data_IF_086399062362
#
_entry.id   IF_086399062362
#
_cell.length_a   1.000
_cell.length_b   1.000
_cell.length_c   1.000
_cell.angle_alpha   90.00
_cell.angle_beta   90.00
_cell.angle_gamma   90.00
#
_symmetry.space_group_name_H-M   'P 1'
#
loop_
_entity.id
_entity.type
_entity.pdbx_description
1 polymer ?
#
# COMPACT_ATOMS: atom_id res chain seq x y z
N UNK A 1 26.17 1.05 -11.62
CA UNK A 1 24.87 0.12 -11.80
C UNK A 1 24.69 -0.83 -11.19
N UNK A 2 23.58 -0.21 -10.02
CA UNK A 2 23.05 -1.50 -9.17
C UNK A 2 22.00 -2.10 -9.96
N UNK A 3 21.62 -2.58 -10.61
CA UNK A 3 20.08 -3.62 -11.36
C UNK A 3 19.62 -4.60 -10.24
N UNK A 4 18.99 -4.39 -9.04
CA UNK A 4 18.47 -4.84 -8.11
C UNK A 4 17.65 -6.42 -9.21
N UNK A 5 18.03 -7.50 -8.53
CA UNK A 5 17.92 -8.49 -9.89
C UNK A 5 16.29 -9.06 -9.85
N UNK A 6 15.76 -8.17 -8.84
CA UNK A 6 14.11 -8.66 -8.64
C UNK A 6 12.94 -7.93 -8.57
N UNK A 7 13.35 -6.64 -9.07
CA UNK A 7 12.29 -5.62 -9.57
C UNK A 7 12.37 -5.34 -11.12
N UNK A 8 10.99 -6.22 -11.48
CA UNK A 8 10.56 -5.46 -12.84
C UNK A 8 9.86 -4.68 -13.00
N UNK A 9 9.77 -3.70 -14.05
CA UNK A 9 8.99 -2.19 -14.09
C UNK A 9 8.05 -3.13 -15.46
N UNK A 10 6.41 -2.88 -15.30
CA UNK A 10 5.43 -2.51 -16.50
C UNK A 10 5.19 -1.53 -16.46
N UNK A 11 5.47 -0.98 -17.93
CA UNK A 11 5.02 0.50 -18.55
C UNK A 11 3.98 -0.66 -19.20
N UNK A 12 2.12 0.08 -18.85
CA UNK A 12 1.19 -0.31 -19.23
C UNK A 12 0.80 1.05 -20.16
N UNK A 13 0.49 1.12 -21.63
CA UNK A 13 -0.33 1.76 -22.37
C UNK A 13 -1.39 1.75 -22.65
N UNK A 14 -2.23 2.72 -22.02
CA UNK A 14 -3.47 2.56 -22.30
C UNK A 14 -3.64 3.01 -23.70
N UNK A 15 -4.59 2.52 -24.79
CA UNK A 15 -4.76 2.99 -26.10
C UNK A 15 -5.86 4.05 -25.78
N UNK A 16 -5.69 5.06 -25.85
CA UNK A 16 -7.00 5.89 -26.21
C UNK A 16 -7.52 6.23 -27.50
N UNK A 17 -8.68 5.45 -27.89
CA UNK A 17 -9.45 5.85 -29.02
C UNK A 17 -9.91 7.41 -29.05
N UNK A 18 -8.81 8.11 -29.38
CA UNK A 18 -9.25 9.40 -29.62
C UNK A 18 -10.41 9.98 -30.89
N UNK A 19 -11.89 10.08 -30.49
CA UNK A 19 -12.59 10.56 -31.36
C UNK A 19 -12.59 12.37 -31.47
N UNK A 20 -12.02 12.54 -32.36
CA UNK A 20 -11.95 14.38 -32.32
C UNK A 20 -13.00 14.12 -33.10
N UNK A 21 -13.96 15.44 -32.56
CA UNK A 21 -15.11 15.74 -32.84
C UNK A 21 -14.49 17.76 -33.24
N UNK A 22 -14.16 18.55 -34.06
CA UNK A 22 -13.78 19.56 -34.29
C UNK A 22 -15.29 20.11 -34.85
N UNK A 23 -15.40 20.87 -33.81
CA UNK A 23 -15.94 22.61 -33.87
C UNK A 23 -15.57 23.53 -33.23
N UNK A 24 -15.32 24.51 -33.81
CA UNK A 24 -14.65 25.90 -33.72
C UNK A 24 -15.77 27.05 -33.45
N UNK A 25 -15.28 28.04 -32.70
CA UNK A 25 -15.67 29.15 -32.49
C UNK A 25 -15.00 29.74 -30.92
N UNK A 26 -14.33 30.53 -31.22
CA UNK A 26 -14.29 32.08 -30.44
C UNK A 26 -13.67 32.55 -29.51
N UNK A 27 -12.92 32.94 -28.49
CA UNK A 27 -13.08 34.96 -28.19
C UNK A 27 -13.56 34.49 -26.46
N UNK A 28 -12.21 35.29 -26.26
CA UNK A 28 -12.26 35.96 -24.97
C UNK A 28 -12.41 35.08 -23.64
N UNK A 29 -10.82 35.95 -22.85
CA UNK A 29 -10.71 36.01 -21.92
C UNK A 29 -11.40 35.38 -20.31
N UNK A 30 -10.76 34.30 -19.97
CA UNK A 30 -11.54 33.37 -18.84
C UNK A 30 -10.50 33.81 -18.17
N UNK A 31 -11.00 34.69 -16.75
CA UNK A 31 -10.31 34.65 -15.35
C UNK A 31 -9.99 33.18 -15.19
N UNK A 32 -8.58 33.12 -14.86
CA UNK A 32 -8.22 31.79 -14.65
C UNK A 32 -9.09 31.45 -13.16
N UNK A 33 -10.18 31.03 -13.12
CA UNK A 33 -10.44 30.27 -11.52
C UNK A 33 -10.02 29.30 -11.25
N UNK A 34 -8.86 29.45 -10.25
CA UNK A 34 -8.03 28.64 -9.35
C UNK A 34 -8.90 27.55 -8.80
N UNK A 35 -9.23 26.81 -9.89
CA UNK A 35 -9.70 25.35 -9.25
C UNK A 35 -8.99 24.23 -8.65
N UNK A 36 -9.43 24.11 -7.42
CA UNK A 36 -8.65 22.91 -6.63
C UNK A 36 -8.51 22.13 -7.49
N UNK A 37 -7.46 21.46 -8.15
CA UNK A 37 -7.34 20.46 -9.43
C UNK A 37 -7.24 19.53 -8.64
N UNK A 38 -8.47 18.97 -9.57
CA UNK A 38 -7.43 17.70 -8.73
C UNK A 38 -6.37 16.54 -9.10
N UNK A 39 -6.02 15.80 -7.79
CA UNK A 39 -4.31 15.28 -8.31
C UNK A 39 -4.40 14.54 -9.23
N UNK A 40 -3.42 15.24 -10.00
CA UNK A 40 -2.94 14.57 -10.92
C UNK A 40 -2.72 13.14 -11.41
N UNK A 41 -1.69 13.00 -10.49
CA UNK A 41 -0.94 11.81 -10.61
C UNK A 41 -1.60 11.13 -9.20
N UNK A 42 -0.72 9.66 -9.05
CA UNK A 42 -0.75 8.67 -8.01
C UNK A 42 0.29 8.23 -7.38
N UNK A 43 1.20 7.69 -6.54
CA UNK A 43 1.89 6.95 -6.64
C UNK A 43 1.92 6.07 -5.34
N UNK A 44 2.05 5.02 -5.37
CA UNK A 44 2.02 4.16 -4.44
C UNK A 44 3.15 2.73 -4.13
N UNK A 45 4.29 3.50 -3.21
CA UNK A 45 5.51 1.97 -2.65
C UNK A 45 6.14 2.84 -2.01
N UNK A 46 7.36 1.89 -1.32
CA UNK A 46 8.43 2.24 -0.56
C UNK A 46 8.87 4.03 -0.77
N UNK A 47 9.36 4.38 0.12
CA UNK A 47 10.15 5.58 -0.16
C UNK A 47 11.74 5.27 0.02
N UNK A 48 12.31 5.37 -1.11
CA UNK A 48 13.24 4.73 -1.70
C UNK A 48 14.57 5.79 -1.53
N UNK A 49 14.30 6.88 -1.08
CA UNK A 49 15.08 7.80 -0.52
C UNK A 49 14.54 9.75 -0.45
N UNK A 50 15.41 10.78 -0.09
CA UNK A 50 15.05 11.39 0.34
C UNK A 50 15.73 13.30 -0.54
N UNK A 51 15.05 14.29 0.23
CA UNK A 51 16.11 15.55 -0.64
C UNK A 51 14.87 15.92 -1.26
N UNK A 52 13.36 15.29 -1.51
CA UNK A 52 12.09 15.52 -1.88
C UNK A 52 12.07 13.90 -1.42
N UNK A 53 10.89 13.83 -1.36
CA UNK A 53 10.41 11.87 -0.89
C UNK A 53 10.47 11.80 -2.18
N UNK A 54 11.19 10.14 -2.48
CA UNK A 54 11.17 9.39 -3.60
C UNK A 54 10.35 8.06 -3.59
N UNK A 55 9.46 7.86 -4.11
CA UNK A 55 8.61 6.48 -4.58
C UNK A 55 8.51 6.39 -6.07
N UNK A 56 8.62 4.91 -6.71
CA UNK A 56 8.62 4.68 -7.46
C UNK A 56 9.76 5.47 -8.58
N UNK A 57 10.87 5.59 -8.22
CA UNK A 57 11.38 6.39 -9.11
C UNK A 57 10.97 8.11 -9.03
N UNK A 58 10.10 8.55 -9.01
CA UNK A 58 9.46 9.84 -9.37
C UNK A 58 9.94 10.53 -7.38
N UNK A 59 10.38 12.01 -8.06
CA UNK A 59 11.14 12.98 -6.96
C UNK A 59 9.46 13.86 -6.41
N UNK A 60 9.12 13.61 -5.58
CA UNK A 60 7.68 14.68 -4.89
C UNK A 60 8.62 16.02 -3.83
N UNK A 61 7.86 16.87 -4.52
CA UNK A 61 8.36 18.39 -3.42
C UNK A 61 6.72 18.02 -2.56
N UNK A 62 7.38 17.52 -1.06
CA UNK A 62 6.49 17.73 0.16
C UNK A 62 6.74 18.63 0.80
N UNK A 63 6.81 19.80 0.52
CA UNK A 63 6.95 20.97 1.52
C UNK A 63 5.61 21.33 1.89
N UNK A 64 4.54 21.36 1.08
CA UNK A 64 3.54 21.51 1.30
C UNK A 64 2.14 20.46 1.05
N UNK A 65 2.62 19.35 1.59
CA UNK A 65 1.82 18.25 1.64
C UNK A 65 1.01 17.77 2.74
N UNK A 66 -0.42 17.22 3.08
CA UNK A 66 -0.92 16.99 3.88
C UNK A 66 0.08 15.74 4.14
N UNK A 67 0.31 15.44 5.42
CA UNK A 67 1.14 13.80 5.83
C UNK A 67 0.12 13.38 6.97
N UNK A 68 -0.18 12.55 6.26
CA UNK A 68 -1.18 11.29 7.12
C UNK A 68 -1.04 9.78 7.27
N UNK A 69 -1.35 9.47 8.45
CA UNK A 69 -1.64 7.69 8.58
C UNK A 69 -3.14 7.72 7.83
N UNK A 70 -3.07 5.81 7.93
CA UNK A 70 -4.03 5.23 6.81
C UNK A 70 -5.51 5.52 7.70
N UNK A 71 -5.79 6.26 8.55
CA UNK A 71 -6.90 6.43 9.45
C UNK A 71 -7.09 8.28 9.27
N UNK A 72 -6.63 8.77 8.17
CA UNK A 72 -5.99 10.22 7.90
C UNK A 72 -6.40 11.09 8.66
N UNK A 73 -5.69 10.49 10.29
CA UNK A 73 -4.96 11.55 10.82
C UNK A 73 -3.74 11.50 10.71
N UNK A 74 -2.96 13.25 11.33
CA UNK A 74 -1.97 13.33 11.01
C UNK A 74 -0.62 12.52 11.15
N UNK A 75 0.13 12.44 10.67
CA UNK A 75 1.49 11.83 10.83
C UNK A 75 2.47 12.40 10.93
N UNK A 76 2.48 11.93 12.77
CA UNK A 76 3.49 13.26 13.66
C UNK A 76 5.11 12.55 13.63
N UNK A 77 5.34 11.25 13.08
CA UNK A 77 6.88 10.88 12.85
C UNK A 77 7.99 11.57 12.03
N UNK A 78 8.30 11.23 11.34
CA UNK A 78 9.46 11.58 10.34
C UNK A 78 9.22 10.54 9.47
N UNK A 79 9.00 10.80 8.11
CA UNK A 79 9.06 9.94 7.07
C UNK A 79 10.67 9.49 7.26
N UNK A 80 10.75 7.92 6.69
CA UNK A 80 11.71 7.14 6.71
C UNK A 80 11.64 6.29 5.59
N UNK A 81 12.92 5.49 5.41
CA UNK A 81 13.52 5.01 4.32
C UNK A 81 12.59 3.03 4.33
N UNK A 82 11.88 2.56 3.41
CA UNK A 82 10.82 1.82 3.32
C UNK A 82 9.46 2.25 3.97
N UNK A 83 8.87 2.86 3.92
CA UNK A 83 7.70 3.22 4.72
C UNK A 83 6.97 3.40 3.48
N UNK A 84 5.82 2.55 3.35
CA UNK A 84 4.68 2.72 2.03
C UNK A 84 4.05 3.84 2.10
N UNK A 85 4.13 4.97 1.02
CA UNK A 85 3.60 5.81 0.84
C UNK A 85 2.90 5.73 -0.44
N UNK A 86 1.35 6.33 -0.17
CA UNK A 86 0.57 6.96 -0.87
C UNK A 86 0.42 8.50 -1.30
N UNK A 87 1.14 9.00 -2.29
CA UNK A 87 1.16 10.20 -3.23
C UNK A 87 0.34 10.20 -3.68
N UNK A 88 -0.61 11.33 -3.44
CA UNK A 88 -1.63 12.28 -4.48
C UNK A 88 -0.55 13.55 -4.50
N UNK A 89 -0.63 13.97 -5.77
CA UNK A 89 0.39 15.06 -7.03
C UNK A 89 -0.07 15.51 -8.17
N UNK A 90 0.94 16.39 -8.27
CA UNK A 90 0.98 16.94 -9.69
C UNK A 90 1.02 15.81 -10.63
N UNK A 91 1.24 16.50 -12.16
CA UNK A 91 1.44 15.79 -13.16
C UNK A 91 3.06 15.23 -13.19
N UNK A 92 3.11 13.94 -13.01
CA UNK A 92 4.67 13.32 -13.18
C UNK A 92 5.31 14.11 -14.45
N UNK A 93 6.36 14.86 -15.27
CA UNK A 93 6.79 15.38 -16.30
C UNK A 93 7.97 14.10 -16.29
N UNK A 94 7.93 13.62 -17.56
CA UNK A 94 8.66 13.05 -18.34
C UNK A 94 10.40 13.51 -18.00
N UNK A 95 10.95 12.69 -17.50
CA UNK A 95 12.71 13.14 -17.15
C UNK A 95 13.17 12.24 -17.08
N UNK A 96 14.77 12.53 -16.99
CA UNK A 96 16.00 11.31 -16.45
C UNK A 96 17.11 12.02 -15.94
N UNK A 97 16.90 11.21 -14.39
CA UNK A 97 17.95 11.67 -13.63
C UNK A 97 18.06 12.86 -12.85
N UNK A 98 19.05 13.46 -11.90
CA UNK A 98 18.54 14.54 -11.10
C UNK A 98 17.99 16.08 -11.47
N UNK A 99 18.22 16.38 -13.30
CA UNK A 99 17.21 17.09 -14.10
C UNK A 99 15.91 16.92 -14.07
N UNK A 100 15.26 15.69 -13.39
CA UNK A 100 14.01 15.87 -12.87
C UNK A 100 12.85 16.60 -12.43
N UNK A 101 12.58 17.88 -12.38
CA UNK A 101 11.50 18.69 -11.84
C UNK A 101 10.82 17.85 -10.59
N UNK A 102 10.80 18.22 -9.36
CA UNK A 102 10.01 17.27 -8.60
C UNK A 102 8.30 17.33 -8.77
N UNK A 103 7.95 16.58 -8.73
CA UNK A 103 5.94 16.77 -9.18
C UNK A 103 5.52 17.53 -7.22
N UNK A 104 4.60 18.33 -7.40
CA UNK A 104 4.09 18.92 -6.23
C UNK A 104 3.31 17.15 -5.71
N UNK A 105 3.59 17.43 -4.12
CA UNK A 105 2.43 16.31 -3.11
C UNK A 105 2.01 17.09 -3.19
N UNK A 106 0.79 16.87 -2.79
CA UNK A 106 -0.63 17.73 -2.01
C UNK A 106 -1.48 16.95 -1.02
N UNK A 107 -0.86 15.71 -1.17
CA UNK A 107 -1.04 14.68 0.42
C UNK A 107 0.03 13.29 0.06
N UNK A 108 0.21 12.79 1.32
CA UNK A 108 1.24 11.39 1.81
C UNK A 108 0.85 10.66 2.45
N UNK A 109 -0.38 9.96 2.12
CA UNK A 109 -0.55 9.12 3.34
C UNK A 109 0.56 8.04 3.28
N UNK A 110 0.89 7.87 5.16
CA UNK A 110 1.84 6.85 5.18
C UNK A 110 1.24 5.05 6.19
N UNK A 111 1.06 4.46 4.86
CA UNK A 111 0.25 2.62 5.08
C UNK A 111 1.29 1.73 6.44
N UNK A 112 1.47 1.38 6.73
CA UNK A 112 1.90 0.10 7.82
C UNK A 112 0.62 -1.03 7.75
N UNK A 113 1.27 -2.10 6.92
CA UNK A 113 0.54 -3.18 6.66
C UNK A 113 0.01 -3.86 8.47
N UNK A 114 1.32 -4.04 9.65
CA UNK A 114 1.27 -4.20 10.50
C UNK A 114 1.76 -3.51 12.02
N UNK A 115 0.73 -3.53 12.53
CA UNK A 115 1.33 -2.88 14.08
C UNK A 115 0.51 -4.08 15.62
N UNK A 116 2.26 -4.62 15.73
CA UNK A 116 1.47 -5.74 16.85
C UNK A 116 2.91 -6.50 17.06
N UNK A 117 2.37 -7.08 18.43
CA UNK A 117 4.00 -8.26 18.98
C UNK A 117 4.02 -9.22 18.47
N UNK A 118 5.53 -9.18 18.46
CA UNK A 118 6.46 -10.21 17.83
C UNK A 118 5.82 -11.36 18.21
N UNK A 119 5.61 -12.36 17.41
CA UNK A 119 5.43 -14.17 17.98
C UNK A 119 7.10 -15.22 18.10
N UNK A 120 7.71 -14.56 17.29
CA UNK A 120 8.55 -15.55 16.58
C UNK A 120 9.33 -14.76 15.42
N UNK A 121 10.66 -15.35 15.41
CA UNK A 121 11.92 -15.26 14.17
C UNK A 121 12.20 -16.80 13.79
N UNK A 122 12.23 -16.83 12.95
CA UNK A 122 13.15 -18.46 11.99
C UNK A 122 13.32 -17.95 10.62
N UNK A 123 15.23 -17.92 10.70
CA UNK A 123 15.74 -17.36 9.65
C UNK A 123 15.25 -15.72 9.45
N UNK A 124 14.96 -15.99 7.89
CA UNK A 124 14.35 -14.51 7.61
C UNK A 124 12.77 -14.41 7.69
N UNK A 125 11.85 -15.03 8.66
CA UNK A 125 10.88 -14.69 8.74
C UNK A 125 10.64 -14.22 9.84
N UNK A 126 9.92 -13.33 10.52
CA UNK A 126 9.28 -12.61 11.59
C UNK A 126 7.60 -13.43 11.62
N UNK A 127 7.00 -13.36 12.78
CA UNK A 127 5.65 -13.75 12.98
C UNK A 127 5.13 -12.66 13.75
N UNK A 128 4.02 -11.77 12.80
CA UNK A 128 3.69 -10.84 13.63
C UNK A 128 2.13 -11.40 13.43
N UNK A 129 1.07 -11.07 14.98
CA UNK A 129 -0.33 -11.49 14.40
C UNK A 129 -0.93 -12.42 14.01
N UNK A 130 -0.07 -13.20 14.14
CA UNK A 130 -0.04 -14.87 13.12
C UNK A 130 -0.13 -14.69 11.22
N UNK A 131 0.77 -13.49 11.02
CA UNK A 131 1.15 -13.20 9.89
C UNK A 131 2.52 -13.66 9.40
N UNK A 132 3.17 -14.34 8.55
CA UNK A 132 4.40 -14.31 8.17
C UNK A 132 4.76 -12.85 7.45
N UNK A 133 5.91 -12.39 8.40
CA UNK A 133 6.74 -11.23 7.24
C UNK A 133 8.53 -11.85 6.69
N UNK A 134 8.04 -11.95 5.39
CA UNK A 134 9.41 -12.14 5.05
C UNK A 134 10.11 -11.19 5.21
N UNK A 135 11.81 -10.63 5.50
CA UNK A 135 12.53 -9.95 5.08
C UNK A 135 13.51 -10.11 4.17
N UNK A 136 14.21 -9.06 4.11
CA UNK A 136 15.42 -9.49 2.38
C UNK A 136 16.69 -8.17 2.78
N UNK A 137 17.46 -7.99 1.67
CA UNK A 137 18.57 -7.20 1.89
C UNK A 137 18.24 -6.10 1.36
N UNK A 138 16.81 -5.46 1.11
CA UNK A 138 16.34 -4.21 1.17
C UNK A 138 15.24 -3.59 2.48
N UNK A 139 14.95 -4.62 2.99
CA UNK A 139 14.34 -4.19 4.40
C UNK A 139 14.81 -3.15 5.17
N UNK A 140 14.47 -2.32 4.98
CA UNK A 140 14.98 -1.29 6.37
C UNK A 140 14.68 -1.58 7.45
N UNK A 141 15.56 -1.86 8.52
CA UNK A 141 15.25 -1.57 9.79
C UNK A 141 15.69 -0.23 10.92
N UNK A 142 14.96 -0.42 11.54
CA UNK A 142 15.03 1.16 12.56
C UNK A 142 16.18 1.17 13.50
N UNK A 143 17.20 2.11 13.86
CA UNK A 143 18.68 2.19 14.24
C UNK A 143 18.18 1.73 15.48
N UNK A 144 17.25 1.53 16.00
CA UNK A 144 16.62 0.85 17.71
C UNK A 144 16.95 -0.88 17.18
N UNK A 145 17.46 -1.25 15.93
CA UNK A 145 17.39 -2.52 15.83
C UNK A 145 18.67 -3.22 15.26
N UNK A 146 19.71 -2.83 15.49
CA UNK A 146 21.53 -2.84 15.15
C UNK A 146 21.28 -3.86 14.25
N UNK A 147 20.93 -5.06 15.02
CA UNK A 147 21.28 -6.74 14.65
C UNK A 147 19.97 -7.29 13.68
N UNK A 148 18.97 -6.12 13.21
CA UNK A 148 17.90 -6.50 12.28
C UNK A 148 17.18 -7.39 13.09
N UNK A 149 16.76 -8.55 12.89
CA UNK A 149 15.48 -9.63 13.23
C UNK A 149 15.95 -10.00 14.73
N UNK A 150 17.57 -10.19 14.50
CA UNK A 150 17.87 -10.77 15.80
C UNK A 150 17.99 -9.55 16.99
N UNK A 151 17.62 -8.29 17.28
CA UNK A 151 17.54 -7.28 17.98
C UNK A 151 15.70 -7.74 18.35
N UNK A 152 14.90 -8.23 17.94
CA UNK A 152 13.75 -8.58 18.09
C UNK A 152 13.21 -9.41 19.40
N UNK A 153 13.20 -9.36 20.19
CA UNK A 153 12.01 -9.76 21.53
C UNK A 153 10.39 -10.29 21.12
N UNK A 154 10.34 -11.74 22.00
CA UNK A 154 9.10 -11.86 21.48
C UNK A 154 8.46 -11.40 22.30
N UNK A 155 7.13 -10.89 22.34
CA UNK A 155 5.83 -10.02 23.36
C UNK A 155 6.63 -8.40 22.58
N UNK A 156 7.43 -8.27 22.22
CA UNK A 156 8.25 -6.44 21.65
C UNK A 156 7.24 -6.41 20.66
N UNK A 157 6.72 -4.74 20.49
CA UNK A 157 5.99 -4.11 19.53
C UNK A 157 6.54 -3.93 18.84
N UNK A 158 6.69 -4.44 17.39
CA UNK A 158 6.91 -3.78 15.48
C UNK A 158 5.85 -2.97 15.58
N UNK A 159 5.88 -2.01 14.51
CA UNK A 159 5.80 -1.53 13.17
C UNK A 159 6.09 -1.59 11.85
N UNK A 160 5.31 -2.66 10.78
CA UNK A 160 5.97 -3.36 9.72
C UNK A 160 5.44 -2.48 8.45
N UNK A 161 6.09 -2.02 7.83
CA UNK A 161 5.41 -1.48 6.58
C UNK A 161 5.84 -2.75 5.58
N UNK A 162 5.08 -3.07 4.62
CA UNK A 162 5.68 -4.55 3.84
C UNK A 162 4.54 -4.07 2.40
N UNK A 163 5.01 -5.37 1.53
CA UNK A 163 4.21 -5.11 0.24
C UNK A 163 3.57 -6.94 0.49
N UNK A 164 2.11 -6.85 0.50
CA UNK A 164 1.22 -8.52 0.43
C UNK A 164 1.89 -9.63 -0.28
N UNK A 165 2.14 -10.53 -0.49
CA UNK A 165 2.56 -11.33 -1.14
C UNK A 165 1.51 -12.20 -2.26
N UNK A 166 0.21 -11.86 -1.85
CA UNK A 166 -0.60 -12.76 -2.65
C UNK A 166 -1.50 -14.14 -2.07
N UNK A 167 -0.25 -14.37 -0.51
CA UNK A 167 -0.77 -15.34 0.13
C UNK A 167 -1.32 -15.19 1.20
N UNK A 168 -2.79 -15.50 1.37
CA UNK A 168 -3.21 -14.64 2.80
C UNK A 168 -2.39 -15.14 4.24
N UNK A 169 -2.43 -13.58 4.53
CA UNK A 169 -0.89 -13.79 5.75
C UNK A 169 0.38 -13.59 5.95
N UNK A 170 1.01 -13.29 4.51
CA UNK A 170 2.54 -13.40 3.94
C UNK A 170 2.93 -12.16 3.42
N UNK A 171 3.82 -12.26 3.86
CA UNK A 171 4.41 -10.25 3.22
C UNK A 171 5.57 -10.36 3.05
N UNK A 172 6.03 -9.32 2.30
CA UNK A 172 7.65 -8.87 2.33
C UNK A 172 8.21 -7.51 2.90
N UNK A 173 9.02 -7.28 4.27
CA UNK A 173 8.60 -6.26 4.35
C UNK A 173 9.63 -5.33 3.50
N UNK A 174 8.94 -3.73 4.02
CA UNK A 174 10.32 -2.93 3.19
C UNK A 174 10.44 -2.15 4.19
N UNK A 175 10.29 -2.23 5.19
CA UNK A 175 10.45 -1.09 6.71
C UNK A 175 9.86 -2.42 8.13
N UNK A 176 10.92 -2.61 9.24
CA UNK A 176 10.57 -2.92 10.41
C UNK A 176 10.94 -2.03 11.37
N UNK A 177 10.10 -1.56 12.55
CA UNK A 177 10.39 -0.73 13.48
C UNK A 177 9.95 -0.85 14.46
N UNK A 178 10.58 -0.68 15.88
CA UNK A 178 9.81 -1.04 17.56
C UNK A 178 8.77 -0.06 17.12
N UNK A 179 7.57 -0.08 17.95
CA UNK A 179 6.94 0.92 18.54
C UNK A 179 6.29 0.70 19.92
N UNK A 180 6.27 1.75 20.59
CA UNK A 180 5.92 2.01 22.09
C UNK A 180 4.74 1.51 22.40
N UNK A 181 3.86 1.64 23.42
CA UNK A 181 3.08 1.01 23.75
C UNK A 181 1.46 1.09 22.49
N UNK A 182 1.22 0.99 21.86
CA UNK A 182 0.47 1.64 21.35
C UNK A 182 -0.96 0.68 21.71
N UNK A 183 -2.17 2.24 21.75
CA UNK A 183 -3.30 1.83 22.29
C UNK A 183 -3.79 0.89 21.81
N UNK A 184 -3.86 0.42 20.54
CA UNK A 184 -4.07 -0.93 19.82
C UNK A 184 -3.43 -1.12 18.57
N UNK A 185 -3.60 -2.80 18.30
CA UNK A 185 -2.90 -2.82 17.23
C UNK A 185 -3.17 -2.98 15.87
N UNK A 186 -2.89 -3.27 15.00
CA UNK A 186 -3.17 -2.93 13.47
C UNK A 186 -2.86 -3.97 12.46
N UNK A 187 -3.91 -4.50 11.62
CA UNK A 187 -3.71 -5.37 10.52
C UNK A 187 -4.22 -5.34 9.67
N UNK A 188 -3.79 -4.86 8.30
CA UNK A 188 -4.39 -5.01 6.80
C UNK A 188 -4.18 -6.20 6.37
N UNK A 189 -4.82 -6.56 5.61
CA UNK A 189 -5.29 -8.02 5.14
C UNK A 189 -6.83 -8.21 4.12
N UNK A 190 -6.35 -9.49 3.89
CA UNK A 190 -7.79 -10.27 3.29
C UNK A 190 -8.55 -11.43 4.29
N UNK A 191 -10.03 -10.71 4.20
CA UNK A 191 -10.67 -11.29 4.81
C UNK A 191 -11.05 -13.00 4.70
N UNK A 192 -10.82 -14.29 5.46
CA UNK A 192 -11.70 -15.32 5.04
C UNK A 192 -12.19 -16.05 6.20
N UNK A 193 -12.61 -17.38 6.28
CA UNK A 193 -13.39 -17.87 6.85
C UNK A 193 -14.67 -16.61 7.95
N UNK A 194 -15.52 -16.26 7.09
CA UNK A 194 -16.16 -15.19 7.37
C UNK A 194 -17.40 -16.10 8.04
N UNK A 195 -17.77 -16.04 9.19
CA UNK A 195 -18.83 -16.52 10.07
C UNK A 195 -19.62 -15.24 10.30
N UNK A 196 -20.95 -15.24 9.82
CA UNK A 196 -21.65 -13.78 10.38
C UNK A 196 -23.10 -14.35 11.23
N UNK A 197 -22.88 -15.50 11.42
CA UNK A 197 -24.29 -15.94 12.48
C UNK A 197 -24.07 -15.05 13.79
N UNK A 198 -25.22 -14.44 14.30
CA UNK A 198 -25.20 -13.82 15.36
C UNK A 198 -24.01 -14.48 16.63
N UNK A 199 -24.57 -15.76 16.72
CA UNK A 199 -23.45 -15.95 17.97
C UNK A 199 -21.89 -16.22 17.57
N UNK A 200 -21.41 -16.20 16.74
CA UNK A 200 -20.10 -16.23 16.16
C UNK A 200 -19.61 -14.76 15.86
N UNK A 201 -19.97 -14.65 14.82
CA UNK A 201 -19.55 -12.74 14.41
C UNK A 201 -17.64 -13.03 14.17
N UNK A 202 -17.22 -14.09 13.57
CA UNK A 202 -15.85 -14.12 13.61
C UNK A 202 -15.25 -14.04 11.71
N UNK A 203 -13.96 -13.66 11.85
CA UNK A 203 -13.37 -14.29 10.32
C UNK A 203 -12.03 -14.39 10.65
N UNK A 204 -11.27 -14.58 9.77
CA UNK A 204 -9.91 -14.51 10.05
C UNK A 204 -8.95 -14.03 8.90
N UNK A 205 -7.47 -13.34 9.21
CA UNK A 205 -6.52 -13.04 8.50
C UNK A 205 -5.49 -13.73 8.72
N UNK A 206 -5.14 -14.67 7.82
CA UNK A 206 -3.97 -15.33 7.61
C UNK A 206 -4.29 -16.48 8.78
N UNK A 207 -3.08 -17.00 9.72
CA UNK A 207 -3.80 -17.53 10.80
C UNK A 207 -4.34 -16.72 12.06
N UNK A 208 -4.76 -15.69 11.82
CA UNK A 208 -4.94 -14.55 12.94
C UNK A 208 -6.96 -14.80 13.21
N UNK A 209 -7.43 -15.60 14.03
CA UNK A 209 -8.94 -15.55 14.53
C UNK A 209 -8.92 -13.98 15.25
N UNK A 210 -10.36 -13.45 14.29
CA UNK A 210 -10.45 -12.20 14.94
C UNK A 210 -12.37 -12.01 15.34
N UNK A 211 -12.94 -11.47 16.36
CA UNK A 211 -14.42 -11.67 16.70
C UNK A 211 -14.70 -9.66 16.37
N UNK A 212 -15.82 -9.86 15.61
CA UNK A 212 -16.35 -8.39 15.62
C UNK A 212 -17.63 -8.15 15.87
N UNK A 213 -17.98 -9.09 17.11
CA UNK A 213 -18.89 -9.00 17.61
C UNK A 213 -19.63 -7.78 18.50
N UNK A 214 -18.42 -6.66 18.99
CA UNK A 214 -18.54 -5.39 19.65
C UNK A 214 -18.78 -4.89 18.59
N UNK A 215 -18.79 -4.62 17.00
CA UNK A 215 -18.91 -3.79 16.40
C UNK A 215 -21.14 -3.56 15.65
N UNK A 216 -21.53 -2.71 15.24
CA UNK A 216 -22.29 -2.42 14.68
C UNK A 216 -22.70 -2.88 13.25
N UNK A 217 -23.28 -4.11 12.76
CA UNK A 217 -23.16 -4.82 11.49
C UNK A 217 -23.94 -4.06 10.67
N UNK A 218 -24.58 -2.77 10.86
CA UNK A 218 -25.41 -1.94 9.58
C UNK A 218 -24.37 -1.81 8.68
N UNK A 219 -22.96 -1.58 9.28
CA UNK A 219 -21.68 -0.39 8.26
C UNK A 219 -21.11 -1.46 7.75
N UNK A 220 -20.97 -2.95 8.69
CA UNK A 220 -20.14 -4.22 8.07
C UNK A 220 -20.03 -4.57 6.47
N UNK A 221 -21.11 -4.59 6.54
CA UNK A 221 -22.06 -5.53 5.49
C UNK A 221 -21.34 -5.12 4.20
N UNK A 222 -21.06 -4.13 4.01
CA UNK A 222 -20.14 -2.91 2.94
C UNK A 222 -19.17 -3.75 2.64
N UNK A 223 -18.12 -3.97 3.75
CA UNK A 223 -16.63 -3.80 3.80
C UNK A 223 -16.68 -5.22 3.73
N UNK A 224 -16.91 -5.93 4.96
CA UNK A 224 -16.61 -7.13 5.42
C UNK A 224 -17.12 -8.54 4.42
N UNK A 225 -16.59 -9.22 3.34
CA UNK A 225 -16.60 -10.28 2.88
C UNK A 225 -15.57 -11.09 2.66
N UNK A 226 -15.18 -12.58 2.51
CA UNK A 226 -14.35 -13.42 2.01
C UNK A 226 -13.78 -12.98 1.00
N UNK A 227 -12.61 -12.75 0.71
CA UNK A 227 -11.75 -12.39 -0.27
C UNK A 227 -11.19 -10.80 -0.33
N UNK A 228 -12.25 -9.83 0.53
CA UNK A 228 -12.09 -8.55 0.70
C UNK A 228 -10.36 -8.05 1.80
N UNK A 229 -10.31 -7.22 1.20
CA UNK A 229 -8.93 -6.49 2.21
C UNK A 229 -9.60 -5.48 2.54
N UNK A 230 -9.42 -5.75 4.04
CA UNK A 230 -9.78 -4.88 5.52
C UNK A 230 -8.69 -4.39 5.99
N UNK A 231 -8.48 -3.25 6.88
CA UNK A 231 -8.09 -2.77 7.46
C UNK A 231 -8.88 -2.93 9.02
N UNK A 232 -7.83 -3.45 9.92
CA UNK A 232 -8.34 -3.81 11.53
C UNK A 232 -7.54 -3.02 12.54
N UNK A 233 -8.25 -2.07 13.42
CA UNK A 233 -7.85 -1.82 14.62
C UNK A 233 -8.17 -3.10 15.46
N UNK A 234 -7.29 -3.29 16.26
CA UNK A 234 -7.25 -4.71 17.54
C UNK A 234 -7.15 -4.41 18.80
N UNK A 235 -8.00 -4.91 19.32
CA UNK A 235 -7.34 -5.08 20.74
C UNK A 235 -6.31 -5.24 21.14
N UNK A 236 -5.56 -4.98 22.08
CA UNK A 236 -3.93 -5.42 22.43
C UNK A 236 -3.39 -6.63 23.24
N UNK A 237 -4.95 -7.40 23.33
CA UNK A 237 -4.73 -8.57 24.09
C UNK A 237 -5.71 -9.34 23.45
N UNK A 238 -5.44 -10.98 23.02
CA UNK A 238 -7.10 -11.87 22.68
C UNK A 238 -7.75 -12.30 23.98
N UNK A 239 -8.94 -12.59 23.82
CA UNK A 239 -9.52 -13.61 24.92
C UNK A 239 -9.50 -14.82 24.19
N UNK A 240 -9.27 -16.28 25.05
CA UNK A 240 -9.37 -17.17 24.51
C UNK A 240 -8.94 -17.64 23.17
N UNK A 241 -7.51 -16.90 22.76
CA UNK A 241 -6.68 -16.90 21.57
C UNK A 241 -7.39 -16.18 20.29
N UNK A 242 -8.31 -15.29 20.47
CA UNK A 242 -9.53 -14.93 19.27
C UNK A 242 -9.43 -13.19 19.82
N UNK A 243 -8.94 -12.34 18.61
CA UNK A 243 -8.68 -11.04 18.66
C UNK A 243 -9.75 -10.16 18.56
N UNK A 244 -9.83 -9.47 19.29
CA UNK A 244 -11.63 -8.38 18.67
C UNK A 244 -11.10 -7.01 18.30
N UNK A 245 -11.82 -7.26 17.12
CA UNK A 245 -11.51 -5.99 15.96
C UNK A 245 -12.23 -4.62 16.76
N UNK A 246 -11.93 -3.52 16.81
CA UNK A 246 -12.74 -2.31 17.52
C UNK A 246 -12.84 -1.10 16.46
N UNK A 247 -12.18 -1.38 15.23
CA UNK A 247 -12.84 -1.04 13.81
C UNK A 247 -12.43 -1.85 12.52
N UNK A 248 -12.90 -1.61 11.51
CA UNK A 248 -12.67 -2.52 10.20
C UNK A 248 -13.46 -1.12 9.17
N UNK A 249 -12.36 -1.30 8.59
CA UNK A 249 -11.96 0.13 7.15
C UNK A 249 -11.89 -1.26 6.05
N UNK A 250 -12.64 -0.19 4.92
CA UNK A 250 -12.19 -1.07 3.91
C UNK A 250 -10.80 -0.63 3.02
N UNK A 251 -9.97 -1.32 3.00
CA UNK A 251 -8.57 -1.10 2.81
C UNK A 251 -7.98 -1.63 0.64
N UNK A 252 -9.42 -1.93 0.27
CA UNK A 252 -9.28 -2.15 -0.97
C UNK A 252 -9.05 -0.77 -1.96
N UNK A 253 -8.84 0.22 -1.28
CA UNK A 253 -8.57 2.06 -2.29
C UNK A 253 -7.62 1.74 -3.24
N UNK A 254 -8.26 1.52 -4.40
CA UNK A 254 -7.96 2.13 -5.74
C UNK A 254 -8.02 3.44 -5.78
N UNK A 255 -6.79 4.49 -5.82
CA UNK A 255 -7.73 5.77 -6.07
C UNK A 255 -8.30 5.54 -7.33
N UNK A 256 -9.39 6.81 -7.35
CA UNK A 256 -10.48 6.77 -8.40
C UNK A 256 -9.70 7.90 -9.14
N UNK A 257 -9.80 7.81 -10.80
CA UNK A 257 -9.54 9.11 -11.34
C UNK A 257 -8.78 10.04 -11.72
N UNK A 258 -7.53 9.30 -11.88
CA UNK A 258 -5.82 9.69 -12.29
C UNK A 258 -5.70 9.72 -13.69
N UNK A 259 -4.91 10.67 -14.03
CA UNK A 259 -4.22 10.48 -15.37
C UNK A 259 -2.63 10.21 -15.54
N UNK A 260 -2.45 10.02 -14.26
CA UNK A 260 -1.04 9.15 -14.27
C UNK A 260 -1.20 8.25 -12.68
N UNK A 261 -1.16 6.98 -12.85
CA UNK A 261 -0.90 5.95 -11.60
C UNK A 261 0.48 5.35 -11.80
N UNK A 262 1.05 5.10 -10.59
CA UNK A 262 2.96 4.46 -10.17
C UNK A 262 2.50 3.46 -9.16
N UNK A 263 2.30 2.36 -9.39
CA UNK A 263 1.97 1.52 -8.25
C UNK A 263 3.37 0.32 -8.00
N UNK A 264 3.73 0.45 -7.10
CA UNK A 264 5.01 -0.86 -6.56
C UNK A 264 4.37 -1.91 -5.87
N UNK A 265 4.56 -3.05 -5.94
CA UNK A 265 4.01 -3.97 -5.23
C UNK A 265 4.18 -5.44 -5.75
N UNK A 266 3.95 -6.07 -4.78
CA UNK A 266 4.48 -7.88 -5.62
C UNK A 266 3.21 -8.00 -6.34
N UNK A 267 3.04 -8.89 -7.30
CA UNK A 267 1.60 -9.42 -7.98
C UNK A 267 0.93 -10.58 -6.86
N UNK A 268 -0.14 -10.13 -6.86
CA UNK A 268 -1.38 -10.79 -5.89
C UNK A 268 -2.05 -11.60 -6.36
N UNK A 269 -2.37 -11.47 -7.42
CA UNK A 269 -2.98 -12.58 -8.29
C UNK A 269 -3.02 -12.36 -9.31
N UNK A 270 -3.19 -13.73 -10.60
CA UNK A 270 -2.85 -13.42 -12.45
C UNK A 270 -4.25 -13.87 -12.78
N UNK A 271 -5.33 -13.50 -12.92
CA UNK A 271 -6.48 -13.79 -14.06
C UNK A 271 -5.72 -14.28 -15.44
N UNK A 272 -4.89 -13.35 -16.18
CA UNK A 272 -4.64 -13.50 -17.46
C UNK A 272 -3.33 -13.16 -17.60
N UNK A 273 -2.41 -13.41 -18.65
CA UNK A 273 -1.42 -12.88 -19.12
C UNK A 273 -1.56 -10.75 -19.13
N UNK A 274 -2.61 -10.96 -19.68
CA UNK A 274 -3.25 -9.11 -19.05
C UNK A 274 -3.84 -8.58 -18.36
N UNK A 275 -4.51 -9.32 -17.28
CA UNK A 275 -4.87 -8.69 -15.98
C UNK A 275 -4.30 -9.78 -15.07
N UNK A 276 -3.90 -9.05 -13.87
CA UNK A 276 -3.40 -9.40 -13.08
C UNK A 276 -3.61 -8.35 -11.38
N UNK A 277 -3.54 -8.58 -10.44
CA UNK A 277 -3.32 -7.55 -9.26
C UNK A 277 -2.05 -7.31 -8.66
N UNK A 278 -1.88 -6.14 -8.77
CA UNK A 278 -0.16 -5.85 -7.81
C UNK A 278 -1.39 -5.42 -6.22
N UNK A 279 -0.60 -5.73 -5.51
CA UNK A 279 -1.47 -4.99 -3.68
C UNK A 279 -2.72 -5.04 -3.99
N UNK A 280 -3.57 -5.91 -4.35
CA UNK A 280 -5.20 -6.12 -4.49
C UNK A 280 -5.71 -4.64 -5.95
N UNK A 281 -4.67 -4.18 -6.19
CA UNK A 281 -5.52 -3.32 -7.57
C UNK A 281 -5.32 -3.90 -8.70
N UNK A 282 -6.34 -4.24 -9.72
CA UNK A 282 -6.73 -4.96 -10.72
C UNK A 282 -5.61 -3.69 -11.49
N UNK A 283 -4.71 -4.73 -12.43
CA UNK A 283 -4.02 -4.08 -13.61
C UNK A 283 -4.85 -4.71 -14.73
N UNK A 284 -4.97 -3.34 -15.94
CA UNK A 284 -4.81 -4.31 -17.39
C UNK A 284 -3.80 -3.89 -17.96
N UNK A 285 -3.26 -4.96 -18.34
CA UNK A 285 -1.85 -4.80 -19.42
C UNK A 285 -2.18 -5.44 -20.86
N UNK A 286 -3.32 -5.23 -21.17
CA UNK A 286 -3.62 -5.54 -22.59
C UNK A 286 -2.57 -4.44 -23.72
N UNK A 287 -2.27 -3.70 -23.59
CA UNK A 287 -1.04 -2.48 -24.16
C UNK A 287 0.32 -2.41 -23.36
N UNK A 288 0.34 -2.91 -22.55
CA UNK A 288 1.66 -2.87 -21.97
C UNK A 288 3.00 -3.34 -22.15
N UNK A 289 3.65 -2.58 -22.21
CA UNK A 289 5.01 -2.91 -22.63
C UNK A 289 5.66 -3.42 -21.35
N UNK A 290 6.41 -4.64 -21.30
CA UNK A 290 6.71 -5.24 -20.32
C UNK A 290 8.70 -5.51 -20.61
N UNK A 291 9.35 -4.66 -19.40
CA UNK A 291 10.83 -4.35 -20.10
C UNK A 291 11.91 -5.35 -19.19
N UNK A 292 11.17 -6.18 -18.19
CA UNK A 292 12.04 -7.50 -17.59
C UNK A 292 11.47 -8.62 -17.52
N UNK A 293 10.07 -8.97 -18.65
CA UNK A 293 10.01 -10.85 -19.00
C UNK A 293 8.50 -10.94 -18.24
N UNK A 294 8.03 -12.03 -18.58
CA UNK A 294 6.65 -11.80 -18.14
C UNK A 294 6.31 -11.76 -16.78
N UNK A 295 5.19 -11.39 -16.10
CA UNK A 295 4.43 -11.50 -15.03
C UNK A 295 4.12 -13.05 -14.66
N UNK A 296 4.17 -13.24 -13.19
CA UNK A 296 4.47 -14.11 -12.07
C UNK A 296 4.04 -13.97 -10.89
N UNK A 297 3.42 -14.71 -10.02
CA UNK A 297 2.58 -14.12 -8.71
C UNK A 297 3.81 -14.12 -7.86
N UNK A 298 3.88 -13.28 -7.13
CA UNK A 298 4.94 -13.08 -5.80
C UNK A 298 5.88 -12.62 -6.41
N UNK A 299 5.86 -12.20 -7.63
CA UNK A 299 6.98 -11.12 -8.09
C UNK A 299 6.68 -9.83 -7.88
N UNK A 300 7.92 -8.82 -7.57
CA UNK A 300 7.74 -7.37 -7.58
C UNK A 300 7.71 -6.68 -8.49
N UNK A 301 7.13 -5.89 -8.83
CA UNK A 301 6.90 -4.83 -9.67
C UNK A 301 6.12 -3.82 -9.86
N UNK A 302 7.09 -3.09 -10.73
CA UNK A 302 6.41 -1.43 -11.02
C UNK A 302 5.91 -1.51 -12.25
N UNK A 303 4.28 -0.66 -12.01
CA UNK A 303 3.53 -0.29 -12.83
C UNK A 303 2.98 0.90 -13.23
N UNK A 304 3.37 1.28 -14.26
CA UNK A 304 2.32 2.55 -14.71
C UNK A 304 1.61 2.57 -15.44
N UNK A 305 0.85 3.84 -15.45
CA UNK A 305 -0.49 3.58 -16.17
C UNK A 305 -1.38 4.59 -15.98
N UNK A 306 -2.58 5.01 -16.83
CA UNK A 306 -3.67 5.74 -16.29
C UNK A 306 -4.69 4.93 -15.56
N UNK A 307 -5.34 5.36 -14.54
CA UNK A 307 -6.70 4.76 -14.42
C UNK A 307 -7.39 5.41 -15.29
N UNK A 308 -8.70 4.30 -15.85
CA UNK A 308 -9.51 4.45 -16.79
C UNK A 308 -11.13 5.01 -15.64
N UNK A 309 -11.22 6.32 -16.78
CA UNK A 309 -12.44 6.74 -16.07
C UNK A 309 -13.41 5.85 -16.00
#
# INVERSE_FOLDING_TARGET
>A
MNTWPWMRRLAAVLGATVLVTACGGGGSGGVDTGGTGAPLSFSKGPISGFGSVIVNGVRYDDRFATIVDVDDEPFLDDLKLGMVAEIDGDAIVAGSGRAQRPAGASRIRIASEIVGPVQGVSGQTLTVLGQQVRVDAATAFDTALPLRLASLVVGGVVEVYALPDGVTGRYLATRIGLKAAPASYRLRGVVASLDTSASARTFTIGALPVTYAALASEQLSAVLANGRIVSLRLATAPVNGVWTALRIDDAAAAPSERNQARIEGLVTAIVSAATFFVDGVQVNASGAEFTDGAVALGLRVEVEGAQPQ
#
